data_IF_638752267475
#
_entry.id   IF_638752267475
#
_cell.length_a   1.000
_cell.length_b   1.000
_cell.length_c   1.000
_cell.angle_alpha   90.00
_cell.angle_beta   90.00
_cell.angle_gamma   90.00
#
_symmetry.space_group_name_H-M   'P 1'
#
loop_
_entity.id
_entity.type
_entity.pdbx_description
1 polymer ?
#
# COMPACT_ATOMS: atom_id res chain seq x y z
N UNK A 1 16.61 -17.21 -12.86
CA UNK A 1 16.02 -17.38 -11.33
C UNK A 1 14.67 -16.60 -11.37
N UNK A 2 13.71 -17.65 -11.23
CA UNK A 2 12.35 -16.65 -11.76
C UNK A 2 12.24 -15.63 -10.68
N UNK A 3 11.51 -14.38 -11.11
CA UNK A 3 10.62 -13.59 -10.17
C UNK A 3 9.64 -13.93 -9.29
N UNK A 4 9.74 -14.93 -8.46
CA UNK A 4 8.59 -15.78 -8.06
C UNK A 4 8.23 -14.81 -6.52
N UNK A 5 9.39 -13.82 -5.77
CA UNK A 5 8.70 -12.28 -4.62
C UNK A 5 8.40 -11.61 -5.42
N UNK A 6 8.46 -11.20 -6.40
CA UNK A 6 8.08 -9.82 -6.94
C UNK A 6 6.57 -9.71 -7.41
N UNK A 7 6.59 -10.73 -7.92
CA UNK A 7 4.96 -11.12 -8.33
C UNK A 7 3.87 -11.16 -7.48
N UNK A 8 4.70 -12.18 -6.32
CA UNK A 8 3.89 -12.19 -5.02
C UNK A 8 3.38 -11.03 -4.01
N UNK A 9 4.31 -10.29 -4.25
CA UNK A 9 3.93 -8.27 -3.09
C UNK A 9 3.71 -7.71 -4.27
N UNK A 10 3.34 -7.54 -5.41
CA UNK A 10 2.50 -6.81 -6.30
C UNK A 10 1.03 -7.59 -6.03
N UNK A 11 1.02 -8.66 -5.90
CA UNK A 11 -0.29 -9.01 -6.02
C UNK A 11 -0.78 -9.03 -4.34
N UNK A 12 -0.04 -9.40 -3.79
CA UNK A 12 -0.27 -9.37 -2.57
C UNK A 12 -0.78 -7.52 -2.06
N UNK A 13 0.12 -6.36 -2.44
CA UNK A 13 -0.14 -4.94 -2.47
C UNK A 13 -1.46 -4.46 -2.97
N UNK A 14 -1.80 -5.04 -3.91
CA UNK A 14 -2.95 -4.98 -4.75
C UNK A 14 -4.41 -5.51 -4.55
N UNK A 15 -4.43 -6.69 -3.61
CA UNK A 15 -5.44 -7.47 -3.11
C UNK A 15 -5.35 -6.84 -1.14
N UNK A 16 -4.59 -5.97 -0.82
CA UNK A 16 -4.83 -5.22 0.29
C UNK A 16 -4.57 -3.94 0.56
N UNK A 17 -4.98 -3.00 -0.69
CA UNK A 17 -4.83 -1.50 -0.71
C UNK A 17 -5.12 -0.81 0.48
N UNK A 18 -6.72 -1.35 1.34
CA UNK A 18 -7.78 -0.59 1.74
C UNK A 18 -7.30 -0.93 3.13
N UNK A 19 -6.34 -2.35 3.68
CA UNK A 19 -5.30 -2.21 4.60
C UNK A 19 -4.28 -1.35 4.63
N UNK A 20 -3.62 -1.45 3.48
CA UNK A 20 -2.56 -0.50 3.25
C UNK A 20 -2.58 1.22 3.80
N UNK A 21 -3.93 1.32 2.83
CA UNK A 21 -4.31 2.71 3.23
C UNK A 21 -4.55 3.00 4.45
N UNK A 22 -5.14 2.87 5.55
CA UNK A 22 -5.48 2.66 6.47
C UNK A 22 -4.48 2.24 7.42
N UNK A 23 -3.13 1.91 7.39
CA UNK A 23 -1.69 1.78 7.89
C UNK A 23 -1.15 2.91 7.64
N UNK A 24 -1.33 3.84 6.69
CA UNK A 24 -0.62 4.71 6.29
C UNK A 24 -1.82 5.92 6.97
N UNK A 25 -2.36 6.03 6.86
CA UNK A 25 -3.80 7.17 7.45
C UNK A 25 -3.61 6.99 9.19
N UNK A 26 -3.22 5.87 9.85
CA UNK A 26 -3.52 6.06 10.72
C UNK A 26 -2.35 4.86 12.11
N UNK A 27 -2.10 4.30 11.07
CA UNK A 27 -0.79 3.31 11.61
C UNK A 27 0.43 4.45 12.65
N UNK A 28 1.44 4.31 13.46
CA UNK A 28 2.51 4.99 13.92
C UNK A 28 3.71 4.95 13.00
N UNK A 29 4.54 5.56 13.38
CA UNK A 29 5.84 5.81 12.19
C UNK A 29 6.51 4.62 11.70
N UNK A 30 7.13 3.30 12.84
CA UNK A 30 7.40 1.90 11.81
C UNK A 30 6.50 1.21 10.97
N UNK A 31 4.70 1.11 11.79
CA UNK A 31 4.00 0.63 10.69
C UNK A 31 3.20 0.93 9.25
N UNK A 32 4.05 2.50 9.06
CA UNK A 32 3.43 3.55 7.98
C UNK A 32 5.50 3.47 7.03
N UNK A 33 6.21 3.43 7.54
CA UNK A 33 7.48 2.67 7.04
C UNK A 33 7.55 1.41 6.29
N UNK A 34 7.16 0.66 7.37
CA UNK A 34 6.99 -1.09 6.83
C UNK A 34 5.76 -1.08 5.02
N UNK A 35 4.42 -0.35 5.43
CA UNK A 35 3.87 -0.09 4.29
C UNK A 35 4.17 0.43 3.33
N UNK A 36 5.31 1.47 3.49
CA UNK A 36 5.99 1.91 2.35
C UNK A 36 6.82 1.39 1.81
N UNK A 37 7.81 0.13 2.65
CA UNK A 37 8.59 -0.05 2.04
C UNK A 37 8.04 -1.52 1.55
N UNK A 38 7.00 -1.94 1.29
CA UNK A 38 5.81 -3.05 0.82
C UNK A 38 5.87 -2.54 -0.44
N UNK A 39 4.66 -1.20 -0.94
CA UNK A 39 4.89 -0.57 -2.01
C UNK A 39 5.90 -0.25 -2.45
N UNK A 40 7.31 0.10 -2.28
CA UNK A 40 8.44 0.32 -3.14
C UNK A 40 8.84 -1.08 -3.27
N UNK A 41 8.70 -2.35 -2.68
CA UNK A 41 9.32 -3.20 -3.42
C UNK A 41 8.00 -4.41 -4.18
N UNK A 42 6.60 -3.52 -4.45
CA UNK A 42 5.90 -4.33 -5.16
C UNK A 42 6.00 -3.64 -6.40
N UNK A 43 6.58 -2.39 -6.78
CA UNK A 43 7.06 -2.09 -8.07
C UNK A 43 6.09 -2.10 -8.81
N UNK A 44 4.30 -1.97 -8.63
CA UNK A 44 3.50 -1.40 -9.23
C UNK A 44 2.99 0.07 -9.15
N UNK A 45 2.83 0.70 -10.32
CA UNK A 45 2.77 1.87 -10.27
C UNK A 45 1.31 2.20 -9.72
N UNK A 46 0.37 1.38 -10.31
CA UNK A 46 -1.14 0.77 -10.05
C UNK A 46 -1.31 0.90 -8.68
N UNK A 47 -0.74 0.31 -8.18
CA UNK A 47 -1.08 -0.18 -6.66
C UNK A 47 -0.82 1.14 -5.85
N UNK A 48 0.40 1.99 -6.08
CA UNK A 48 0.42 3.22 -5.70
C UNK A 48 -0.79 4.30 -5.69
N UNK A 49 -1.04 4.05 -6.90
CA UNK A 49 -2.52 5.41 -7.46
C UNK A 49 -3.88 5.19 -6.52
N UNK A 50 -3.89 3.49 -6.47
CA UNK A 50 -4.70 2.99 -5.68
C UNK A 50 -5.05 3.72 -4.06
N UNK A 51 -3.78 3.66 -4.04
CA UNK A 51 -3.52 3.89 -2.77
C UNK A 51 -3.95 4.88 -2.25
N UNK A 52 -3.40 5.78 -3.30
CA UNK A 52 -3.59 7.30 -3.18
C UNK A 52 -4.89 7.70 -3.17
N UNK A 53 -5.58 7.30 -4.04
CA UNK A 53 -6.98 7.44 -4.37
C UNK A 53 -7.74 6.83 -2.98
N UNK A 54 -7.92 5.77 -1.77
CA UNK A 54 -8.42 5.04 -0.88
C UNK A 54 -7.52 6.17 0.12
N UNK A 55 -6.89 6.80 0.27
CA UNK A 55 -5.86 7.52 1.32
C UNK A 55 -6.70 9.13 1.10
N UNK A 56 -6.84 9.56 -0.19
CA UNK A 56 -7.84 10.69 0.38
C UNK A 56 -9.17 10.73 0.27
N UNK A 57 -10.16 9.63 -0.16
CA UNK A 57 -11.44 9.07 0.67
C UNK A 57 -11.31 8.62 2.66
N UNK A 58 -10.12 8.50 2.95
CA UNK A 58 -10.27 8.32 3.85
C UNK A 58 -10.14 9.97 4.78
N UNK A 59 -9.04 10.34 4.18
CA UNK A 59 -8.71 11.88 4.76
C UNK A 59 -10.19 13.15 4.37
N UNK A 60 -11.48 12.72 3.35
CA UNK A 60 -12.37 13.43 3.47
C UNK A 60 -13.46 13.06 4.48
N UNK A 61 -13.62 11.60 4.88
CA UNK A 61 -14.35 10.92 5.88
C UNK A 61 -13.76 11.37 7.33
N UNK A 62 -12.50 12.03 7.77
CA UNK A 62 -11.80 11.91 9.03
C UNK A 62 -12.18 13.97 9.28
N UNK A 63 -13.09 14.41 8.14
CA UNK A 63 -13.11 15.89 8.38
C UNK A 63 -13.99 16.07 8.03
#
# INVERSE_FOLDING_TARGET
MPREGSDSLTEYASRNTEFISRVLAHGDEEARAYALALLANSGSVEAIDEVQAQLDEIRREIR
#
